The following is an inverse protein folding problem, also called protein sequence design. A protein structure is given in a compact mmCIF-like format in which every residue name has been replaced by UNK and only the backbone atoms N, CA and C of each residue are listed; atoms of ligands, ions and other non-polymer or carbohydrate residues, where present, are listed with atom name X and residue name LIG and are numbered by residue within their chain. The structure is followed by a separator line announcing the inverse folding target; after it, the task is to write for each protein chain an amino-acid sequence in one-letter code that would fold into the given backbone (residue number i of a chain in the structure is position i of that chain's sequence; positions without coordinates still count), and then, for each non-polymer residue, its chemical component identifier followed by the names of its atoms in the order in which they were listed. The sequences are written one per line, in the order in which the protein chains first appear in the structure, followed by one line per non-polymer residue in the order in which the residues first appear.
data_IF_123113361506
#
_entry.id   IF_123113361506
#
_cell.length_a   1.000
_cell.length_b   1.000
_cell.length_c   1.000
_cell.angle_alpha   90.00
_cell.angle_beta   90.00
_cell.angle_gamma   90.00
#
_symmetry.space_group_name_H-M   'P 1'
#
loop_
_entity.id
_entity.type
_entity.pdbx_description
1 polymer ?
#
# COMPACT_ATOMS: atom_id res chain seq x y z
N UNK A 1 4.31 4.34 18.52
CA UNK A 1 3.01 4.51 18.19
C UNK A 1 2.82 5.91 17.39
N UNK A 2 3.19 7.01 18.26
CA UNK A 2 3.54 7.85 17.67
C UNK A 2 3.43 8.42 15.67
N UNK A 3 4.44 7.42 15.14
CA UNK A 3 4.73 7.64 14.07
C UNK A 3 3.62 7.04 13.24
N UNK A 4 3.32 6.41 13.88
CA UNK A 4 1.74 5.32 12.74
C UNK A 4 0.45 6.15 12.87
N UNK A 5 0.77 6.77 13.91
CA UNK A 5 -0.77 7.81 13.84
C UNK A 5 -0.45 8.88 13.41
N UNK A 6 0.67 9.46 13.29
CA UNK A 6 1.31 10.71 12.04
C UNK A 6 0.92 10.20 10.96
N UNK A 7 1.59 9.21 10.59
CA UNK A 7 1.43 8.69 8.86
C UNK A 7 -0.42 8.72 8.73
N UNK A 8 -0.97 8.26 9.33
CA UNK A 8 -2.47 8.57 9.43
C UNK A 8 -3.19 9.36 9.44
N UNK A 9 -2.56 10.14 10.17
CA UNK A 9 -3.41 11.54 10.17
C UNK A 9 -2.49 12.40 8.41
N UNK A 10 -1.94 11.71 7.55
CA UNK A 10 -1.42 12.47 6.75
C UNK A 10 -0.12 12.91 6.43
N UNK A 11 0.57 13.06 5.24
CA UNK A 11 2.28 12.91 5.80
C UNK A 11 2.46 14.27 4.64
N UNK A 12 3.04 15.54 5.48
CA UNK A 12 3.58 16.46 3.97
C UNK A 12 5.30 16.07 3.69
N UNK A 13 5.12 15.98 2.17
CA UNK A 13 6.85 15.62 2.03
C UNK A 13 6.79 17.06 0.94
N UNK A 14 7.93 17.70 0.98
CA UNK A 14 8.59 18.64 -0.32
C UNK A 14 7.36 19.60 -0.38
N UNK A 15 6.23 20.03 0.64
CA UNK A 15 5.35 21.30 0.53
C UNK A 15 4.46 20.39 0.06
N UNK A 16 4.11 18.93 -0.51
CA UNK A 16 2.86 18.56 -1.03
C UNK A 16 2.49 17.24 0.15
N UNK A 17 1.06 17.40 0.64
CA UNK A 17 0.38 16.68 1.43
C UNK A 17 -0.31 14.84 0.61
N UNK A 18 0.78 14.36 1.12
CA UNK A 18 -0.21 13.22 0.95
C UNK A 18 -0.98 12.29 1.82
N UNK A 19 -2.00 12.07 0.93
CA UNK A 19 -3.10 11.05 1.16
C UNK A 19 -2.82 9.73 1.65
N UNK A 20 -2.70 9.06 3.00
CA UNK A 20 -3.16 7.91 3.66
C UNK A 20 -4.12 7.68 3.80
N UNK A 21 -4.96 6.35 2.93
CA UNK A 21 -6.81 6.05 3.20
C UNK A 21 -6.50 5.46 4.84
N UNK A 22 -5.40 4.73 4.71
CA UNK A 22 -5.51 3.54 5.99
C UNK A 22 -3.82 3.08 5.87
N UNK A 23 -3.14 2.82 7.95
CA UNK A 23 -1.72 2.21 7.43
C UNK A 23 -2.64 1.21 8.93
N UNK A 24 -1.87 0.12 9.25
CA UNK A 24 -2.15 -0.62 9.90
C UNK A 24 -0.77 -1.71 10.46
N UNK A 25 -0.75 -2.18 11.60
CA UNK A 25 0.05 -3.19 11.81
C UNK A 25 -0.70 -4.49 11.22
N UNK A 26 0.26 -5.96 10.25
CA UNK A 26 -0.55 -6.72 9.53
C UNK A 26 -0.44 -7.49 11.06
N UNK A 27 -2.08 -8.56 11.48
CA UNK A 27 -2.22 -9.36 12.59
C UNK A 27 -1.49 -10.37 12.24
N UNK A 28 -0.40 -11.49 13.41
CA UNK A 28 -0.06 -11.98 13.32
C UNK A 28 1.51 -11.99 12.82
N UNK A 29 1.69 -10.55 12.34
CA UNK A 29 3.29 -10.46 11.70
C UNK A 29 4.05 -9.57 12.55
N UNK A 30 5.28 -9.59 12.70
CA UNK A 30 6.14 -8.64 13.61
C UNK A 30 5.88 -7.28 12.89
N UNK A 31 5.99 -6.42 13.94
CA UNK A 31 5.43 -4.89 13.89
C UNK A 31 6.60 -4.23 13.09
N UNK A 32 7.21 -4.81 11.97
CA UNK A 32 8.01 -4.05 11.22
C UNK A 32 7.17 -4.41 9.65
N UNK A 33 6.48 -5.20 9.38
CA UNK A 33 5.60 -5.11 8.46
C UNK A 33 4.56 -4.40 9.14
N UNK A 34 3.88 -3.37 7.70
CA UNK A 34 2.89 -2.57 7.78
C UNK A 34 2.10 -2.53 6.76
N UNK A 35 0.69 -2.95 6.89
CA UNK A 35 -0.32 -2.46 5.55
C UNK A 35 -0.72 -1.24 5.54
N UNK A 36 -0.61 -0.54 4.04
CA UNK A 36 -0.66 0.75 3.57
C UNK A 36 -1.43 0.98 2.49
N UNK A 37 -2.55 1.81 2.60
CA UNK A 37 -3.77 1.82 2.04
C UNK A 37 -3.40 3.29 1.20
N UNK A 38 -2.81 3.42 0.11
CA UNK A 38 -2.93 4.83 -0.88
C UNK A 38 -3.40 4.53 -2.10
N UNK A 39 -3.96 6.27 -2.54
CA UNK A 39 -4.68 6.40 -3.63
C UNK A 39 -3.20 6.39 -5.24
N UNK A 40 -2.66 6.86 -4.82
CA UNK A 40 -1.22 7.13 -6.11
C UNK A 40 -1.08 5.41 -5.81
N UNK A 41 -0.45 4.78 -7.26
CA UNK A 41 0.32 3.73 -7.54
C UNK A 41 2.09 3.88 -7.74
N UNK A 42 2.26 5.01 -7.18
CA UNK A 42 3.41 5.45 -6.90
C UNK A 42 4.23 4.46 -5.89
N UNK A 43 5.31 3.81 -5.96
CA UNK A 43 6.05 3.14 -4.66
C UNK A 43 7.00 3.57 -4.51
N UNK A 44 7.28 4.98 -5.32
CA UNK A 44 8.47 6.00 -4.48
C UNK A 44 7.71 6.57 -3.48
N UNK A 45 6.33 7.12 -3.44
CA UNK A 45 5.62 7.19 -2.43
C UNK A 45 5.80 6.91 -1.09
N UNK A 46 5.58 5.33 -1.42
CA UNK A 46 5.84 4.27 -0.12
C UNK A 46 7.47 4.58 0.91
N UNK A 47 8.38 4.42 0.03
CA UNK A 47 9.46 4.81 0.55
C UNK A 47 9.77 6.18 1.11
N UNK A 48 9.78 6.98 0.58
CA UNK A 48 9.78 8.93 0.83
C UNK A 48 8.61 9.34 1.97
N UNK A 49 7.90 8.32 2.40
CA UNK A 49 6.93 8.34 3.63
C UNK A 49 7.73 8.22 4.74
N UNK A 50 8.29 6.59 4.62
CA UNK A 50 9.12 6.28 5.94
C UNK A 50 10.20 6.78 5.94
N UNK A 51 11.03 7.01 4.67
CA UNK A 51 12.43 7.33 4.76
C UNK A 51 12.58 8.84 5.74
N UNK A 52 11.42 10.12 5.34
CA UNK A 52 10.72 11.05 6.10
C UNK A 52 10.83 10.76 7.71
N UNK A 53 10.53 9.58 8.36
CA UNK A 53 9.86 9.22 9.67
C UNK A 53 11.92 8.21 10.20
N UNK A 54 12.70 8.39 9.19
CA UNK A 54 14.22 7.68 9.27
C UNK A 54 13.61 6.49 9.78
N UNK A 55 13.21 5.32 8.83
CA UNK A 55 13.15 4.20 8.70
C UNK A 55 13.41 3.91 7.25
N UNK A 56 14.02 2.38 7.26
CA UNK A 56 14.51 1.67 5.63
C UNK A 56 13.59 0.82 5.24
N UNK A 57 13.31 0.71 4.29
CA UNK A 57 12.06 0.01 3.51
C UNK A 57 12.94 -0.79 2.76
N UNK A 58 12.74 -1.89 3.50
CA UNK A 58 13.68 -3.41 3.32
C UNK A 58 13.19 -3.88 1.63
N UNK A 59 11.60 -3.56 2.10
CA UNK A 59 10.48 -4.25 0.97
C UNK A 59 9.55 -3.68 0.85
N UNK A 60 8.69 -3.53 -0.53
CA UNK A 60 7.63 -3.35 -0.84
C UNK A 60 6.52 -3.86 -1.40
N UNK A 61 5.74 -4.97 -1.43
CA UNK A 61 5.36 -5.66 -1.29
C UNK A 61 3.27 -5.40 -2.35
N UNK A 62 2.84 -5.14 -3.50
CA UNK A 62 1.50 -4.82 -3.53
C UNK A 62 0.68 -6.12 -3.51
N UNK A 63 0.34 -5.88 -2.54
CA UNK A 63 -0.83 -7.39 -2.08
C UNK A 63 -2.42 -7.14 -3.08
N UNK A 64 -2.50 -6.01 -3.61
CA UNK A 64 -4.36 -5.40 -3.65
C UNK A 64 -4.22 -4.07 -5.07
N UNK A 65 -4.42 -4.48 -6.02
CA UNK A 65 -5.00 -3.16 -6.67
C UNK A 65 -6.42 -3.04 -7.27
N UNK A 66 -6.99 -1.60 -6.71
CA UNK A 66 -8.56 -1.45 -7.51
C UNK A 66 -9.69 -2.94 -7.14
N UNK A 67 -9.30 -3.02 -6.29
CA UNK A 67 -10.25 -4.78 -6.06
C UNK A 67 -9.65 -6.11 -6.13
N UNK A 68 -8.46 -6.11 -6.85
CA UNK A 68 -7.84 -7.32 -7.42
C UNK A 68 -6.94 -7.70 -6.39
N UNK A 69 -6.79 -8.87 -6.07
CA UNK A 69 -5.60 -9.54 -5.14
C UNK A 69 -4.77 -10.46 -5.93
N UNK A 70 -3.54 -10.60 -5.49
CA UNK A 70 -2.70 -11.52 -5.92
C UNK A 70 -2.61 -13.14 -4.98
N UNK A 71 -4.06 -13.14 -4.57
CA UNK A 71 -3.86 -14.41 -3.87
C UNK A 71 -4.32 -15.66 -4.81
N UNK A 72 -3.83 -16.48 -4.23
CA UNK A 72 -3.40 -17.89 -5.88
C UNK A 72 -2.78 -17.44 -6.92
N UNK A 73 -1.75 -16.73 -7.37
CA UNK A 73 -1.55 -15.99 -7.97
C UNK A 73 0.15 -16.11 -7.80
N UNK A 74 1.17 -17.28 -7.72
CA UNK A 74 2.70 -17.27 -7.83
C UNK A 74 3.50 -16.52 -8.60
N UNK A 75 4.61 -16.02 -7.67
CA UNK A 75 5.24 -15.26 -8.28
C UNK A 75 5.40 -15.47 -9.78
N UNK A 76 5.72 -14.22 -10.65
CA UNK A 76 6.08 -14.61 -12.37
C UNK A 76 4.89 -15.08 -13.16
N UNK A 77 3.57 -15.48 -12.51
CA UNK A 77 2.73 -16.30 -13.07
C UNK A 77 1.76 -15.00 -13.76
N UNK A 78 0.85 -15.42 -14.56
CA UNK A 78 -0.41 -14.25 -14.92
C UNK A 78 -1.48 -15.37 -15.08
N UNK A 79 -2.58 -14.61 -15.38
CA UNK A 79 -4.26 -15.10 -15.37
C UNK A 79 -4.89 -14.34 -16.30
N UNK A 80 -5.83 -14.70 -16.76
CA UNK A 80 -7.05 -13.59 -17.61
C UNK A 80 -7.84 -13.18 -16.24
N UNK A 81 -8.58 -12.09 -16.26
CA UNK A 81 -9.18 -11.39 -15.06
C UNK A 81 -10.58 -12.52 -15.50
N UNK A 82 -11.51 -12.69 -14.46
CA UNK A 82 -12.97 -13.20 -15.14
C UNK A 82 -13.68 -12.08 -15.34
N UNK A 83 -15.33 -11.95 -15.85
CA UNK A 83 -15.85 -11.39 -16.31
C UNK A 83 -15.97 -10.28 -15.25
N UNK A 84 -16.59 -11.12 -13.82
CA UNK A 84 -16.97 -10.08 -12.68
C UNK A 84 -15.95 -9.19 -11.94
N UNK A 85 -14.75 -9.35 -12.33
CA UNK A 85 -13.36 -8.47 -12.15
C UNK A 85 -13.12 -7.52 -13.36
N UNK A 86 -13.50 -7.88 -14.52
CA UNK A 86 -13.59 -6.93 -15.37
C UNK A 86 -14.64 -5.60 -15.61
N UNK A 87 -15.95 -6.37 -15.01
CA UNK A 87 -17.16 -5.33 -14.60
C UNK A 87 -16.73 -4.88 -13.23
N UNK A 88 -16.26 -4.91 -12.45
CA UNK A 88 -15.78 -4.52 -11.14
C UNK A 88 -14.68 -3.13 -11.49
N UNK A 89 -13.58 -3.32 -12.47
CA UNK A 89 -12.50 -2.72 -12.71
C UNK A 89 -13.42 -1.45 -13.71
N UNK A 90 -14.04 -2.05 -14.35
CA UNK A 90 -14.89 -0.39 -14.98
C UNK A 90 -15.86 -0.09 -14.52
N UNK A 91 -16.21 -0.02 -13.47
CA UNK A 91 -17.23 0.54 -12.33
C UNK A 91 -16.38 0.87 -10.89
N UNK A 92 -15.51 1.38 -10.92
CA UNK A 92 -14.26 1.62 -9.83
C UNK A 92 -14.19 2.95 -10.18
#
# INVERSE_FOLDING_TARGET
FEDLEKIAAGVTLDGHKLFVDEISYIENEPKTEIGLKLRTPNVKVVRAIFEHYKYDVLRVDRVSFAGLTKKNLPRGNYRLLTEQEIINLKNT
#
